data_IF_374363882376
#
_entry.id   IF_374363882376
#
_cell.length_a   1.000
_cell.length_b   1.000
_cell.length_c   1.000
_cell.angle_alpha   90.00
_cell.angle_beta   90.00
_cell.angle_gamma   90.00
#
_symmetry.space_group_name_H-M   'P 1'
#
loop_
_entity.id
_entity.type
_entity.pdbx_description
1 polymer ?
#
# COMPACT_ATOMS: atom_id res chain seq x y z
N UNK A 1 6.39 104.37 -0.73
CA UNK A 1 5.06 103.47 -1.80
C UNK A 1 5.82 103.63 -2.99
N UNK A 2 6.83 103.78 -3.77
CA UNK A 2 7.34 104.57 -5.04
C UNK A 2 7.46 103.40 -6.02
N UNK A 3 8.32 102.21 -5.34
CA UNK A 3 8.70 101.12 -6.53
C UNK A 3 7.83 100.15 -7.19
N UNK A 4 6.89 100.06 -6.64
CA UNK A 4 5.23 99.45 -7.24
C UNK A 4 5.41 100.17 -8.35
N UNK A 5 4.78 101.27 -8.70
CA UNK A 5 4.33 102.62 -9.50
C UNK A 5 4.81 102.74 -10.97
N UNK A 6 6.41 102.52 -10.74
CA UNK A 6 7.06 102.59 -11.80
C UNK A 6 7.15 100.82 -12.47
N UNK A 7 6.70 100.00 -12.04
CA UNK A 7 6.61 98.66 -12.50
C UNK A 7 5.59 98.71 -13.33
N UNK A 8 4.49 99.18 -13.25
CA UNK A 8 3.15 98.92 -14.36
C UNK A 8 3.15 100.00 -15.11
N UNK A 9 4.16 101.05 -15.24
CA UNK A 9 3.94 102.38 -16.22
C UNK A 9 5.01 101.72 -17.70
N UNK A 10 6.23 100.80 -17.51
CA UNK A 10 6.86 100.53 -18.25
C UNK A 10 7.06 98.79 -18.54
N UNK A 11 5.95 99.00 -19.71
CA UNK A 11 5.87 97.19 -20.05
C UNK A 11 6.97 96.73 -20.55
N UNK A 12 7.80 96.33 -19.53
CA UNK A 12 9.14 95.03 -19.76
C UNK A 12 8.99 93.96 -18.93
N UNK A 13 8.24 92.95 -20.29
CA UNK A 13 7.63 92.00 -20.00
C UNK A 13 9.19 91.24 -19.70
N UNK A 14 9.16 90.35 -18.21
CA UNK A 14 10.36 89.87 -18.05
C UNK A 14 10.57 88.51 -18.79
N UNK A 15 11.44 88.41 -19.42
CA UNK A 15 12.18 87.61 -20.75
C UNK A 15 12.76 86.13 -19.85
N UNK A 16 12.22 86.12 -18.39
CA UNK A 16 12.96 85.01 -17.85
C UNK A 16 12.39 83.80 -17.77
N UNK A 17 10.66 83.35 -18.52
CA UNK A 17 10.61 82.45 -18.89
C UNK A 17 9.98 82.25 -20.49
N UNK A 18 11.02 81.06 -20.68
CA UNK A 18 10.35 80.18 -21.85
C UNK A 18 8.63 80.05 -22.22
N UNK A 19 8.15 80.96 -23.68
CA UNK A 19 6.78 80.08 -23.11
C UNK A 19 7.10 78.75 -23.00
N UNK A 20 5.68 78.42 -22.50
CA UNK A 20 5.18 76.98 -22.16
C UNK A 20 4.69 76.29 -23.25
N UNK A 21 5.48 75.11 -23.79
CA UNK A 21 5.16 74.30 -25.09
C UNK A 21 4.09 73.76 -24.44
N UNK A 22 2.32 74.13 -24.36
CA UNK A 22 1.52 72.91 -24.08
C UNK A 22 1.22 71.84 -24.71
N UNK A 23 1.58 72.38 -26.28
CA UNK A 23 1.46 70.71 -26.78
C UNK A 23 2.34 69.62 -26.40
N UNK A 24 3.63 70.40 -25.92
CA UNK A 24 4.53 69.50 -25.69
C UNK A 24 4.32 68.02 -24.49
N UNK A 25 3.64 69.59 -23.58
CA UNK A 25 3.21 68.87 -21.89
C UNK A 25 1.71 68.13 -22.03
N UNK A 26 1.21 68.37 -23.50
CA UNK A 26 -0.40 67.32 -23.50
C UNK A 26 0.46 66.10 -23.93
N UNK A 27 1.25 66.28 -24.92
CA UNK A 27 1.69 64.67 -25.54
C UNK A 27 2.60 64.02 -24.57
N UNK A 28 3.26 64.55 -23.94
CA UNK A 28 3.98 64.09 -22.55
C UNK A 28 2.48 63.43 -21.62
N UNK A 29 1.63 64.26 -21.04
CA UNK A 29 0.58 63.80 -20.20
C UNK A 29 0.04 62.59 -20.98
N UNK A 30 -0.44 62.68 -22.29
CA UNK A 30 -1.40 61.66 -22.89
C UNK A 30 -0.34 60.46 -23.34
N UNK A 31 1.14 60.64 -23.48
CA UNK A 31 1.54 59.26 -22.88
C UNK A 31 1.80 59.04 -21.80
N UNK A 32 2.15 59.50 -20.80
CA UNK A 32 1.78 58.86 -19.27
C UNK A 32 0.42 58.34 -19.12
N UNK A 33 -0.85 58.72 -19.60
CA UNK A 33 -2.03 58.24 -19.40
C UNK A 33 -2.24 56.68 -19.90
N UNK A 34 -1.49 56.65 -21.48
CA UNK A 34 -1.74 55.54 -22.33
C UNK A 34 -0.63 54.50 -21.81
N UNK A 35 0.63 54.76 -21.09
CA UNK A 35 1.37 54.20 -20.43
C UNK A 35 0.51 53.64 -18.98
N UNK A 36 0.09 54.64 -18.06
CA UNK A 36 -0.51 54.01 -17.13
C UNK A 36 -2.25 53.22 -17.37
N UNK A 37 -2.22 53.47 -18.75
CA UNK A 37 -3.51 52.32 -18.72
C UNK A 37 -3.29 50.99 -19.13
N UNK A 38 -1.92 51.23 -20.35
CA UNK A 38 -1.19 49.35 -20.07
C UNK A 38 -0.70 49.20 -18.99
N UNK A 39 -0.27 49.61 -17.84
CA UNK A 39 -0.30 48.77 -16.95
C UNK A 39 -1.32 48.28 -16.02
N UNK A 40 -2.88 49.29 -16.14
CA UNK A 40 -3.69 48.74 -15.55
C UNK A 40 -4.26 47.67 -16.28
N UNK A 41 -4.45 47.44 -17.63
CA UNK A 41 -4.88 45.91 -18.65
C UNK A 41 -3.64 45.26 -18.59
N UNK A 42 -2.54 45.41 -17.76
CA UNK A 42 -1.59 44.25 -17.36
C UNK A 42 -1.72 43.73 -15.81
N UNK A 43 -1.99 44.65 -14.90
CA UNK A 43 -2.95 44.61 -13.96
C UNK A 43 -3.81 43.67 -13.86
N UNK A 44 -5.21 44.01 -14.52
CA UNK A 44 -6.58 43.66 -14.68
C UNK A 44 -6.35 41.81 -15.31
N UNK A 45 -5.17 41.69 -16.05
CA UNK A 45 -4.69 40.60 -17.15
C UNK A 45 -4.22 39.34 -16.24
N UNK A 46 -3.51 39.89 -15.21
CA UNK A 46 -2.77 39.00 -14.48
C UNK A 46 -3.51 38.08 -13.27
N UNK A 47 -4.77 39.51 -12.94
CA UNK A 47 -5.55 38.84 -12.14
C UNK A 47 -7.01 38.19 -12.37
N UNK A 48 -7.09 38.22 -13.28
CA UNK A 48 -8.16 37.23 -14.18
C UNK A 48 -7.37 36.04 -14.41
N UNK A 49 -5.98 35.73 -14.67
CA UNK A 49 -5.06 34.63 -14.76
C UNK A 49 -5.41 33.97 -13.56
N UNK A 50 -4.91 34.86 -12.31
CA UNK A 50 -5.01 34.70 -11.06
C UNK A 50 -6.30 33.54 -10.56
N UNK A 51 -7.66 34.45 -10.82
CA UNK A 51 -8.93 34.36 -10.42
C UNK A 51 -8.85 33.08 -10.82
N UNK A 52 -8.99 32.98 -12.51
CA UNK A 52 -9.15 31.39 -13.29
C UNK A 52 -8.33 30.06 -12.98
N UNK A 53 -6.45 30.75 -12.26
CA UNK A 53 -5.84 29.61 -11.94
C UNK A 53 -6.53 28.61 -10.03
N UNK A 54 -7.24 29.92 -9.34
CA UNK A 54 -7.85 29.21 -8.22
C UNK A 54 -9.01 28.58 -8.55
N UNK A 55 -9.95 29.14 -9.55
CA UNK A 55 -11.29 28.61 -9.59
C UNK A 55 -10.68 26.99 -10.20
N UNK A 56 -9.95 26.87 -11.25
CA UNK A 56 -9.45 25.22 -11.07
C UNK A 56 -9.12 24.36 -10.38
N UNK A 57 -8.55 25.25 -9.56
CA UNK A 57 -7.40 24.48 -8.20
C UNK A 57 -8.81 23.91 -7.32
N UNK A 58 -9.55 25.30 -7.19
CA UNK A 58 -10.92 24.68 -6.46
C UNK A 58 -11.87 23.34 -7.04
N UNK A 59 -12.04 23.44 -8.15
CA UNK A 59 -12.55 22.47 -9.03
C UNK A 59 -11.87 21.25 -8.50
N UNK A 60 -10.69 20.98 -8.69
CA UNK A 60 -9.53 19.72 -8.30
C UNK A 60 -10.00 19.37 -6.88
N UNK A 61 -9.66 20.40 -6.05
CA UNK A 61 -9.92 20.13 -4.86
C UNK A 61 -11.25 19.31 -4.12
N UNK A 62 -12.91 19.84 -4.74
CA UNK A 62 -13.82 19.76 -4.99
C UNK A 62 -14.19 17.95 -5.27
N UNK A 63 -13.04 17.67 -6.22
CA UNK A 63 -13.06 16.31 -6.93
C UNK A 63 -12.15 15.71 -5.97
N UNK A 64 -10.87 15.69 -5.53
CA UNK A 64 -10.26 14.94 -4.12
C UNK A 64 -11.44 14.60 -3.31
N UNK A 65 -11.83 15.92 -2.65
CA UNK A 65 -12.86 15.31 -1.63
C UNK A 65 -14.02 14.53 -1.49
N UNK A 66 -14.38 14.77 -3.15
CA UNK A 66 -15.54 13.27 -3.58
C UNK A 66 -14.84 11.98 -3.38
N UNK A 67 -13.72 11.86 -4.14
CA UNK A 67 -13.18 10.66 -3.78
C UNK A 67 -12.40 10.42 -2.48
N UNK A 68 -11.99 11.05 -1.55
CA UNK A 68 -11.89 10.84 -0.63
C UNK A 68 -13.19 10.04 0.52
N UNK A 69 -14.02 11.07 0.16
CA UNK A 69 -15.32 10.90 1.03
C UNK A 69 -15.73 9.45 0.75
N UNK A 70 -15.87 8.91 -0.30
CA UNK A 70 -16.08 7.59 -1.00
C UNK A 70 -15.20 6.53 -0.49
N UNK A 71 -14.09 7.00 -0.32
CA UNK A 71 -12.89 6.00 -0.18
C UNK A 71 -13.60 5.48 1.40
N UNK A 72 -13.53 6.76 2.32
CA UNK A 72 -13.55 6.77 3.60
C UNK A 72 -14.54 5.25 4.34
N UNK A 73 -15.67 5.84 2.71
CA UNK A 73 -17.00 5.02 3.11
C UNK A 73 -16.64 3.66 2.90
N UNK A 74 -16.05 3.54 1.71
CA UNK A 74 -15.15 1.86 1.46
C UNK A 74 -14.72 1.43 2.58
N UNK A 75 -13.87 1.96 2.98
CA UNK A 75 -13.03 1.04 4.15
C UNK A 75 -13.56 1.42 5.56
N UNK A 76 -14.55 1.98 5.79
CA UNK A 76 -15.69 1.73 7.18
C UNK A 76 -15.70 0.73 6.34
N UNK A 77 -16.91 0.14 5.59
CA UNK A 77 -17.62 -0.80 4.91
C UNK A 77 -16.85 -1.79 5.33
N UNK A 78 -15.72 -2.06 4.37
CA UNK A 78 -15.14 -3.30 3.96
C UNK A 78 -14.26 -3.32 5.83
N UNK A 79 -14.09 -2.42 6.80
CA UNK A 79 -13.76 -2.76 8.08
C UNK A 79 -14.83 -3.19 8.87
N UNK A 80 -16.24 -3.04 8.66
CA UNK A 80 -17.30 -3.02 9.79
C UNK A 80 -17.39 -4.75 9.21
N UNK A 81 -17.15 -5.05 7.70
CA UNK A 81 -17.24 -6.82 6.97
C UNK A 81 -16.56 -7.60 7.53
N UNK A 82 -15.08 -6.97 7.61
CA UNK A 82 -13.72 -7.76 8.24
C UNK A 82 -14.06 -7.77 9.80
N UNK A 83 -14.25 -7.07 10.75
CA UNK A 83 -15.13 -7.39 12.06
C UNK A 83 -16.17 -8.02 12.29
N UNK A 84 -16.83 -8.00 11.19
CA UNK A 84 -17.70 -8.96 11.51
C UNK A 84 -17.59 -10.40 11.22
N UNK A 85 -16.72 -10.54 10.44
CA UNK A 85 -15.99 -11.90 9.84
C UNK A 85 -15.16 -12.65 10.73
N UNK A 86 -14.26 -11.79 11.50
CA UNK A 86 -13.64 -11.98 12.66
C UNK A 86 -14.11 -12.38 14.21
N UNK A 87 -15.34 -11.54 13.96
CA UNK A 87 -16.62 -12.23 15.50
C UNK A 87 -17.18 -13.50 14.77
N UNK A 88 -17.65 -13.47 13.83
CA UNK A 88 -17.81 -15.06 13.48
C UNK A 88 -17.39 -16.55 13.56
N UNK A 89 -16.17 -15.59 13.00
CA UNK A 89 -15.34 -16.57 13.08
C UNK A 89 -14.63 -16.93 14.77
N UNK A 90 -14.91 -16.01 15.60
CA UNK A 90 -14.64 -16.01 17.27
C UNK A 90 -15.60 -16.60 17.68
N UNK A 91 -17.39 -16.63 17.41
CA UNK A 91 -17.96 -16.75 18.08
C UNK A 91 -18.92 -17.96 17.58
N UNK A 92 -18.77 -19.04 16.22
CA UNK A 92 -19.48 -19.85 16.14
C UNK A 92 -18.19 -20.99 15.83
N UNK A 93 -19.28 -22.20 16.40
CA UNK A 93 -18.26 -23.41 16.35
C UNK A 93 -16.87 -23.90 16.04
N UNK A 94 -16.09 -22.76 16.49
CA UNK A 94 -14.53 -23.29 16.79
C UNK A 94 -13.92 -23.08 18.18
N UNK A 95 -14.88 -23.39 19.14
CA UNK A 95 -14.55 -23.56 21.01
C UNK A 95 -14.05 -24.22 21.02
N UNK A 96 -13.50 -25.68 20.35
CA UNK A 96 -12.13 -26.55 20.59
C UNK A 96 -10.66 -26.29 20.33
N UNK A 97 -10.86 -25.03 20.28
CA UNK A 97 -9.15 -25.07 20.01
C UNK A 97 -9.07 -23.99 21.29
N UNK A 98 -8.06 -24.44 22.35
CA UNK A 98 -7.66 -23.09 23.44
C UNK A 98 -6.87 -22.25 22.96
N UNK A 99 -6.58 -22.06 21.79
CA UNK A 99 -5.72 -21.11 21.62
C UNK A 99 -6.44 -19.89 20.67
N UNK A 100 -7.79 -19.91 20.59
CA UNK A 100 -8.48 -18.93 19.91
C UNK A 100 -9.56 -18.27 21.16
N UNK A 101 -9.63 -19.19 22.53
CA UNK A 101 -10.39 -18.21 23.74
C UNK A 101 -9.06 -17.58 24.13
N UNK A 102 -8.07 -17.71 24.17
CA UNK A 102 -6.81 -16.98 24.93
C UNK A 102 -6.64 -15.87 24.35
N UNK A 103 -7.25 -15.78 22.63
CA UNK A 103 -7.40 -14.56 21.75
C UNK A 103 -8.51 -13.59 22.07
N UNK A 104 -9.59 -14.14 22.35
CA UNK A 104 -10.52 -13.20 22.98
C UNK A 104 -10.33 -12.54 24.13
N UNK A 105 -9.75 -13.79 25.53
CA UNK A 105 -9.26 -12.77 26.65
C UNK A 105 -8.62 -11.70 26.17
N UNK A 106 -7.97 -12.19 25.20
CA UNK A 106 -6.61 -10.98 25.45
C UNK A 106 -7.27 -9.54 24.16
N UNK A 107 -7.97 -9.98 23.72
CA UNK A 107 -8.84 -8.72 23.04
C UNK A 107 -9.67 -8.26 24.38
N UNK A 108 -10.45 -8.68 25.14
CA UNK A 108 -11.31 -8.09 26.27
C UNK A 108 -10.06 -7.24 27.22
N UNK A 109 -9.22 -7.97 27.59
CA UNK A 109 -8.00 -7.47 28.37
C UNK A 109 -7.40 -6.07 27.09
N UNK A 110 -7.32 -5.67 26.66
CA UNK A 110 -6.92 -4.79 25.77
C UNK A 110 -8.03 -3.73 25.82
N UNK A 111 -9.09 -4.22 25.18
CA UNK A 111 -9.81 -3.31 25.35
C UNK A 111 -10.47 -2.51 26.85
N UNK A 112 -10.36 -2.94 28.23
CA UNK A 112 -10.27 -2.96 29.62
C UNK A 112 -9.18 -1.59 29.35
N UNK A 113 -8.33 -2.37 29.60
CA UNK A 113 -6.56 -1.63 29.22
C UNK A 113 -6.77 -0.19 28.78
N UNK A 114 -7.40 -0.46 27.23
CA UNK A 114 -7.40 0.92 26.60
C UNK A 114 -8.46 1.70 27.05
N UNK A 115 -9.84 1.01 27.17
CA UNK A 115 -10.84 2.08 28.29
C UNK A 115 -10.37 2.88 29.53
N UNK A 116 -9.15 2.29 30.61
CA UNK A 116 -8.67 2.51 31.81
C UNK A 116 -7.72 4.14 30.94
N UNK A 117 -6.93 3.79 30.27
CA UNK A 117 -5.97 4.53 29.55
C UNK A 117 -6.59 5.90 29.10
N UNK A 118 -7.78 5.50 28.17
CA UNK A 118 -8.42 6.73 27.96
C UNK A 118 -8.77 7.57 28.97
N UNK A 119 -9.73 7.01 30.00
CA UNK A 119 -10.34 7.63 31.17
C UNK A 119 -8.99 8.37 32.42
N UNK A 120 -8.07 7.81 32.31
CA UNK A 120 -6.76 7.91 33.28
C UNK A 120 -6.05 9.23 32.29
N UNK A 121 -6.27 9.50 31.13
CA UNK A 121 -5.74 10.77 30.68
C UNK A 121 -6.34 11.93 30.17
N UNK A 122 -8.02 10.98 29.24
CA UNK A 122 -8.94 12.45 29.17
C UNK A 122 -9.59 13.07 30.27
N UNK A 123 -9.98 11.96 31.82
CA UNK A 123 -10.35 12.84 32.93
C UNK A 123 -9.22 14.10 33.42
N UNK A 124 -8.22 14.00 33.75
CA UNK A 124 -7.66 14.98 34.11
C UNK A 124 -7.71 16.06 33.60
N UNK A 125 -7.75 15.98 32.04
CA UNK A 125 -7.66 17.33 31.34
C UNK A 125 -8.69 17.58 31.21
N UNK A 126 -10.23 16.99 31.66
CA UNK A 126 -11.24 17.96 31.50
C UNK A 126 -11.50 18.20 33.08
N UNK A 127 -10.97 17.65 33.78
CA UNK A 127 -10.95 17.75 35.24
C UNK A 127 -9.87 19.76 35.29
N UNK A 128 -9.08 19.34 34.56
CA UNK A 128 -8.06 20.94 34.95
C UNK A 128 -8.96 21.71 33.86
N UNK A 129 -9.66 21.41 33.12
CA UNK A 129 -10.36 22.22 31.87
C UNK A 129 -11.64 22.78 33.34
N UNK A 130 -12.19 21.99 33.76
CA UNK A 130 -13.40 23.00 34.44
C UNK A 130 -12.75 23.24 35.61
N UNK A 131 -11.89 23.03 36.00
CA UNK A 131 -11.20 23.70 37.33
C UNK A 131 -10.48 25.50 36.76
N UNK A 132 -9.94 25.49 35.34
CA UNK A 132 -9.91 27.19 35.34
C UNK A 132 -11.16 27.87 35.02
N UNK A 133 -11.78 26.72 34.17
CA UNK A 133 -13.00 27.64 33.90
C UNK A 133 -13.71 28.34 35.46
N UNK A 134 -13.92 27.49 36.57
CA UNK A 134 -14.23 27.89 37.71
C UNK A 134 -13.41 29.27 38.21
N UNK A 135 -12.22 29.02 38.12
CA UNK A 135 -11.44 29.86 38.34
C UNK A 135 -11.15 31.24 37.95
N UNK A 136 -11.29 31.36 36.45
CA UNK A 136 -11.58 32.23 35.37
C UNK A 136 -13.72 33.09 36.05
N UNK A 137 -14.49 32.50 36.42
CA UNK A 137 -15.93 32.93 37.11
C UNK A 137 -15.21 33.66 37.88
N UNK A 138 -14.55 32.67 39.20
CA UNK A 138 -14.47 33.91 40.61
C UNK A 138 -13.48 34.49 40.74
N UNK A 139 -12.57 34.71 39.66
CA UNK A 139 -11.56 36.32 39.45
C UNK A 139 -12.43 37.20 38.65
N UNK A 140 -13.72 36.88 37.55
CA UNK A 140 -14.57 38.03 37.38
C UNK A 140 -15.41 39.20 38.23
N UNK A 141 -15.08 38.19 39.52
CA UNK A 141 -16.48 38.72 40.68
C UNK A 141 -15.73 39.30 41.77
N UNK A 142 -14.39 39.14 41.89
CA UNK A 142 -13.67 39.50 43.33
C UNK A 142 -12.40 40.41 42.72
N UNK A 143 -12.39 41.70 43.91
CA UNK A 143 -11.47 43.03 43.53
C UNK A 143 -10.06 42.41 43.54
N UNK A 144 -9.50 42.33 42.47
CA UNK A 144 -8.00 42.94 42.46
C UNK A 144 -6.57 42.96 43.41
N UNK A 145 -6.58 42.34 44.19
CA UNK A 145 -5.66 42.03 45.68
C UNK A 145 -4.51 40.76 45.31
N UNK A 146 -5.49 39.64 45.52
CA UNK A 146 -5.28 37.89 45.32
C UNK A 146 -4.85 37.64 44.33
N UNK A 147 -5.69 38.48 43.21
CA UNK A 147 -5.52 37.72 41.97
C UNK A 147 -4.23 37.69 40.76
N UNK A 148 -3.06 38.50 41.10
CA UNK A 148 -2.09 37.82 40.54
C UNK A 148 -1.38 37.03 40.98
N UNK A 149 -0.94 36.95 42.60
CA UNK A 149 -0.29 35.73 42.92
C UNK A 149 -0.85 34.60 42.77
N UNK A 150 -2.05 34.29 42.26
CA UNK A 150 -3.12 32.53 42.10
C UNK A 150 -2.79 32.49 40.60
N UNK A 151 -2.92 33.64 39.69
CA UNK A 151 -2.47 33.77 38.16
C UNK A 151 -1.48 32.99 38.10
N UNK A 152 -0.02 33.45 38.21
CA UNK A 152 1.23 32.66 38.22
C UNK A 152 1.44 31.18 38.60
N UNK A 153 0.74 30.97 39.44
CA UNK A 153 0.68 29.37 40.22
C UNK A 153 -0.39 28.51 39.52
N UNK A 154 -1.32 29.08 38.88
CA UNK A 154 -2.27 28.41 37.69
C UNK A 154 -1.10 28.45 36.48
N UNK A 155 -0.38 29.59 36.01
CA UNK A 155 0.61 29.16 34.74
C UNK A 155 1.99 27.82 34.95
N UNK A 156 2.28 28.41 36.30
CA UNK A 156 3.28 27.03 36.33
C UNK A 156 2.93 25.69 36.32
N UNK A 157 1.63 25.53 36.83
CA UNK A 157 0.81 24.17 36.97
C UNK A 157 0.38 23.74 35.62
N UNK A 158 0.09 24.80 34.42
CA UNK A 158 -0.31 24.12 33.41
C UNK A 158 0.89 23.97 32.59
N UNK A 159 2.36 24.55 32.98
CA UNK A 159 3.51 24.60 32.57
C UNK A 159 4.12 23.16 32.49
N UNK A 160 3.95 22.85 33.81
CA UNK A 160 4.14 21.67 34.41
C UNK A 160 3.58 20.27 33.79
N UNK A 161 2.33 20.55 33.30
CA UNK A 161 1.05 19.34 32.97
C UNK A 161 1.80 19.21 31.40
N UNK A 162 2.02 20.67 30.85
CA UNK A 162 2.67 20.35 29.66
C UNK A 162 3.69 19.65 29.17
N UNK A 163 4.68 19.65 30.52
CA UNK A 163 5.81 18.80 30.66
C UNK A 163 5.90 17.72 30.80
N UNK A 164 5.13 17.19 31.28
CA UNK A 164 4.74 16.08 31.59
C UNK A 164 3.98 15.15 30.18
N UNK A 165 2.97 15.78 29.71
CA UNK A 165 2.43 15.19 28.67
C UNK A 165 3.65 15.44 27.21
N UNK A 166 4.15 15.88 27.43
CA UNK A 166 5.61 15.62 26.29
C UNK A 166 6.35 14.90 26.48
N UNK A 167 6.64 14.45 27.94
CA UNK A 167 7.49 13.15 28.22
C UNK A 167 6.55 12.09 28.06
N UNK A 168 5.52 12.21 28.73
CA UNK A 168 4.62 10.91 28.00
C UNK A 168 4.64 10.49 26.69
N UNK A 169 4.33 11.33 25.39
CA UNK A 169 4.65 11.04 24.61
C UNK A 169 5.85 11.18 23.88
N UNK A 170 6.86 11.57 24.33
CA UNK A 170 8.37 10.61 24.05
C UNK A 170 8.69 9.83 24.19
N UNK A 171 7.83 9.09 25.36
CA UNK A 171 7.96 7.92 26.14
C UNK A 171 7.20 6.58 25.04
N UNK A 172 5.95 7.42 24.79
CA UNK A 172 4.90 6.57 23.81
C UNK A 172 5.45 6.20 22.57
N UNK A 173 6.57 7.49 22.00
CA UNK A 173 7.03 7.17 20.29
C UNK A 173 8.04 6.19 20.34
N UNK A 174 9.00 6.52 21.79
CA UNK A 174 9.78 4.93 22.07
C UNK A 174 8.90 3.79 22.03
N UNK A 175 8.13 3.59 22.74
CA UNK A 175 6.83 2.24 22.86
C UNK A 175 6.89 1.85 21.79
N UNK A 176 5.91 2.80 20.90
CA UNK A 176 5.83 2.47 19.41
C UNK A 176 6.81 1.94 18.23
N UNK A 177 7.94 2.71 18.61
CA UNK A 177 8.75 2.53 17.68
C UNK A 177 9.49 0.88 18.90
N UNK A 178 9.46 0.73 19.75
CA UNK A 178 9.87 -0.45 19.72
C UNK A 178 9.22 -1.84 19.64
N UNK A 179 8.15 -1.73 19.60
CA UNK A 179 6.95 -2.72 18.96
C UNK A 179 6.79 -3.09 17.42
N UNK A 180 7.03 -2.12 16.58
CA UNK A 180 7.25 -1.62 15.35
C UNK A 180 8.67 -2.65 14.65
N UNK A 181 9.52 -1.97 15.67
CA UNK A 181 10.79 -3.18 15.19
C UNK A 181 10.48 -4.70 15.73
N UNK A 182 9.64 -4.84 16.53
CA UNK A 182 9.73 -5.74 16.80
C UNK A 182 8.54 -6.77 16.12
N UNK A 183 7.55 -5.97 15.47
CA UNK A 183 6.49 -6.68 14.76
C UNK A 183 7.46 -7.16 13.38
N UNK A 184 8.40 -5.94 12.85
CA UNK A 184 9.02 -6.07 11.52
C UNK A 184 10.08 -7.37 11.70
N UNK A 185 10.55 -7.81 12.61
CA UNK A 185 11.48 -8.78 12.72
C UNK A 185 10.70 -10.20 12.68
N UNK A 186 9.50 -10.15 13.11
CA UNK A 186 8.40 -11.29 12.91
C UNK A 186 8.10 -11.05 11.55
N UNK A 187 7.81 -10.24 10.72
CA UNK A 187 7.26 -10.33 9.66
C UNK A 187 8.59 -10.72 8.78
N UNK A 188 9.75 -10.54 8.68
CA UNK A 188 11.10 -11.29 8.52
C UNK A 188 10.91 -12.88 8.50
N UNK A 189 10.83 -13.21 9.96
CA UNK A 189 10.93 -14.64 10.37
C UNK A 189 9.44 -15.11 9.43
N UNK A 190 8.43 -14.69 9.59
CA UNK A 190 7.16 -15.04 8.56
C UNK A 190 7.54 -15.15 7.23
N UNK A 191 7.97 -14.34 6.87
CA UNK A 191 8.71 -14.56 5.33
C UNK A 191 9.40 -15.41 4.76
N UNK A 192 10.81 -15.52 5.70
CA UNK A 192 11.50 -16.81 6.00
C UNK A 192 10.61 -18.08 5.92
N UNK A 193 9.99 -18.55 6.61
CA UNK A 193 9.09 -19.49 6.37
C UNK A 193 8.42 -19.74 5.62
N UNK A 194 8.15 -19.07 5.03
CA UNK A 194 6.84 -18.91 3.58
C UNK A 194 7.95 -19.30 2.53
N UNK A 195 8.99 -18.80 2.53
CA UNK A 195 10.31 -19.35 1.37
C UNK A 195 10.50 -20.28 1.31
N UNK A 196 11.03 -20.99 2.39
CA UNK A 196 12.05 -22.15 3.11
C UNK A 196 10.15 -23.15 2.90
N UNK A 197 9.16 -22.82 3.15
CA UNK A 197 8.33 -23.90 2.76
C UNK A 197 7.64 -24.09 1.45
N UNK A 198 8.00 -22.65 0.40
CA UNK A 198 7.43 -23.08 -1.19
C UNK A 198 8.70 -23.21 -1.52
N UNK A 199 10.56 -23.24 -1.00
CA UNK A 199 11.53 -24.09 -1.84
C UNK A 199 11.34 -25.46 -2.05
N UNK A 200 11.09 -26.15 -0.50
CA UNK A 200 10.33 -27.36 -0.45
C UNK A 200 9.36 -27.96 -1.09
N UNK A 201 7.98 -27.46 -1.11
CA UNK A 201 7.05 -27.90 -1.84
C UNK A 201 7.16 -28.03 -3.49
N UNK A 202 8.35 -27.28 -3.82
CA UNK A 202 8.76 -27.68 -5.75
C UNK A 202 9.65 -28.94 -6.12
N UNK A 203 10.16 -29.06 -4.82
CA UNK A 203 11.24 -30.44 -5.24
C UNK A 203 10.69 -31.63 -4.18
N UNK A 204 9.97 -31.73 -4.18
CA UNK A 204 9.62 -32.74 -2.94
C UNK A 204 8.69 -33.79 -4.20
N UNK A 205 9.31 -35.13 -4.27
CA UNK A 205 8.54 -36.30 -5.10
C UNK A 205 7.35 -36.47 -4.39
N UNK A 206 6.21 -36.31 -5.13
CA UNK A 206 4.97 -37.24 -5.32
C UNK A 206 4.54 -38.39 -4.39
N UNK A 207 4.15 -38.53 -2.88
CA UNK A 207 4.64 -39.50 -2.18
C UNK A 207 3.78 -40.78 -2.58
N UNK A 208 2.60 -40.37 -3.62
CA UNK A 208 1.83 -41.12 -4.85
C UNK A 208 3.10 -42.10 -5.82
N UNK A 209 3.90 -41.37 -5.95
CA UNK A 209 4.54 -42.03 -7.15
C UNK A 209 5.80 -43.20 -6.03
N UNK A 210 6.43 -42.73 -4.74
CA UNK A 210 7.20 -43.48 -3.95
C UNK A 210 6.44 -44.35 -3.74
N UNK A 211 5.70 -44.36 -3.09
CA UNK A 211 4.43 -45.88 -2.48
C UNK A 211 4.13 -46.70 -3.45
N UNK A 212 4.23 -46.39 -4.88
CA UNK A 212 3.75 -47.31 -5.73
C UNK A 212 4.62 -48.61 -5.93
N UNK A 213 4.51 -50.05 -6.05
CA UNK A 213 5.46 -50.95 -6.17
C UNK A 213 4.92 -51.32 -7.46
N UNK A 214 6.29 -50.98 -8.56
CA UNK A 214 6.13 -51.47 -9.98
C UNK A 214 6.66 -52.24 -10.19
N UNK A 215 6.53 -54.05 -11.19
CA UNK A 215 7.41 -54.78 -11.54
C UNK A 215 8.59 -54.29 -12.50
N UNK A 216 8.51 -52.90 -12.93
CA UNK A 216 8.92 -52.67 -13.70
C UNK A 216 9.61 -51.44 -13.57
N UNK A 217 10.99 -51.60 -12.42
CA UNK A 217 11.97 -50.46 -12.25
C UNK A 217 12.41 -49.30 -13.34
N UNK A 218 12.60 -50.32 -14.33
CA UNK A 218 13.55 -48.83 -15.43
C UNK A 218 11.90 -47.80 -16.03
N UNK A 219 10.90 -48.37 -15.75
CA UNK A 219 9.94 -47.96 -15.97
C UNK A 219 9.25 -46.99 -15.15
N UNK A 220 9.56 -47.18 -13.95
CA UNK A 220 9.32 -46.59 -12.75
C UNK A 220 10.62 -45.69 -12.55
N UNK A 221 11.88 -45.50 -12.94
CA UNK A 221 12.87 -45.01 -13.60
C UNK A 221 12.84 -43.70 -14.05
N UNK A 222 12.23 -43.68 -15.61
CA UNK A 222 12.01 -43.46 -16.60
C UNK A 222 10.45 -42.43 -15.97
N UNK A 223 9.64 -42.68 -15.14
CA UNK A 223 8.60 -41.57 -14.87
C UNK A 223 9.42 -40.71 -14.60
N UNK A 224 10.06 -40.77 -12.98
CA UNK A 224 10.74 -40.60 -11.83
C UNK A 224 11.67 -38.67 -12.80
N UNK A 225 12.42 -39.69 -13.84
CA UNK A 225 13.14 -38.47 -14.46
C UNK A 225 12.64 -37.49 -15.14
N UNK A 226 12.09 -38.22 -16.12
CA UNK A 226 10.56 -37.25 -16.41
C UNK A 226 9.95 -35.95 -15.55
N UNK A 227 9.79 -36.36 -14.43
CA UNK A 227 8.84 -35.98 -13.40
C UNK A 227 10.09 -34.97 -12.78
N UNK A 228 11.08 -35.11 -12.48
CA UNK A 228 12.24 -34.05 -12.07
C UNK A 228 12.39 -32.74 -13.46
N UNK A 229 12.47 -33.74 -14.68
CA UNK A 229 13.16 -32.57 -16.06
C UNK A 229 11.82 -31.92 -15.84
N UNK A 230 10.16 -32.28 -15.86
CA UNK A 230 9.54 -31.55 -16.07
C UNK A 230 9.24 -30.61 -14.88
N UNK A 231 9.99 -30.55 -13.37
CA UNK A 231 10.04 -29.72 -12.45
C UNK A 231 10.72 -28.95 -12.61
N UNK A 232 12.36 -29.13 -12.96
CA UNK A 232 13.20 -28.17 -13.59
C UNK A 232 13.11 -27.02 -14.38
N UNK A 233 12.53 -27.57 -14.94
CA UNK A 233 11.83 -26.46 -16.11
C UNK A 233 11.07 -25.68 -15.69
N UNK A 234 10.17 -25.98 -14.76
CA UNK A 234 9.33 -24.30 -14.15
C UNK A 234 9.96 -23.95 -13.03
N UNK A 235 11.25 -24.48 -12.36
CA UNK A 235 11.86 -23.66 -11.66
C UNK A 235 13.06 -23.03 -11.79
N UNK A 236 13.25 -23.00 -13.25
CA UNK A 236 14.26 -22.25 -14.11
C UNK A 236 13.33 -20.60 -14.10
N UNK A 237 12.41 -20.99 -15.20
CA UNK A 237 11.21 -20.31 -15.34
C UNK A 237 10.78 -18.93 -14.41
N UNK A 238 10.76 -19.77 -13.01
CA UNK A 238 10.18 -19.18 -11.91
C UNK A 238 11.47 -18.05 -11.29
N UNK A 239 12.71 -18.75 -11.55
CA UNK A 239 14.16 -18.08 -11.37
C UNK A 239 14.38 -16.78 -12.40
N UNK A 240 14.01 -17.16 -13.70
CA UNK A 240 14.13 -16.01 -14.74
C UNK A 240 12.88 -14.76 -14.08
N UNK A 241 11.80 -15.42 -13.77
CA UNK A 241 10.64 -14.19 -13.52
C UNK A 241 10.70 -13.51 -12.06
N UNK A 242 12.13 -14.40 -10.80
CA UNK A 242 12.83 -13.94 -9.82
C UNK A 242 13.65 -12.73 -10.07
N UNK A 243 14.19 -12.79 -11.29
CA UNK A 243 15.15 -12.37 -11.24
C UNK A 243 14.82 -10.98 -12.15
N UNK A 244 13.87 -10.91 -13.58
CA UNK A 244 13.25 -10.33 -13.65
C UNK A 244 12.39 -9.15 -12.90
N UNK A 245 11.60 -9.17 -12.33
CA UNK A 245 11.03 -8.48 -10.94
C UNK A 245 12.14 -7.93 -9.86
N UNK A 246 13.27 -8.48 -9.24
CA UNK A 246 14.57 -7.73 -8.91
C UNK A 246 15.22 -6.93 -9.70
N UNK A 247 15.42 -7.18 -10.80
CA UNK A 247 15.74 -6.02 -11.98
C UNK A 247 14.38 -4.99 -12.10
N UNK A 248 13.21 -5.14 -12.26
CA UNK A 248 12.46 -3.97 -11.86
C UNK A 248 12.61 -3.43 -11.22
N UNK A 249 12.54 -4.12 -9.86
CA UNK A 249 12.61 -3.38 -8.64
C UNK A 249 13.79 -2.42 -8.27
N UNK A 250 15.02 -2.79 -8.65
CA UNK A 250 16.05 -1.65 -8.66
C UNK A 250 16.10 -0.54 -9.40
N UNK A 251 15.18 -0.55 -10.45
CA UNK A 251 15.01 0.63 -11.20
C UNK A 251 14.11 1.66 -10.64
N UNK A 252 13.50 1.64 -9.23
CA UNK A 252 12.65 2.21 -8.63
C UNK A 252 13.09 3.56 -8.04
N UNK A 253 12.78 4.25 -8.48
CA UNK A 253 13.34 5.82 -7.97
C UNK A 253 12.49 6.24 -6.55
N UNK A 254 11.75 5.87 -6.02
CA UNK A 254 11.03 5.56 -4.79
C UNK A 254 11.61 5.18 -3.67
N UNK A 255 11.85 5.22 -2.33
CA UNK A 255 11.64 4.46 -1.54
C UNK A 255 10.44 3.71 -0.81
N UNK A 256 10.78 2.86 -0.26
CA UNK A 256 9.72 2.02 0.03
C UNK A 256 8.14 2.51 0.70
N UNK A 257 8.60 3.66 1.13
CA UNK A 257 7.62 4.77 1.74
C UNK A 257 6.87 5.21 0.62
N UNK A 258 7.22 5.79 -0.05
CA UNK A 258 7.12 6.46 -1.01
C UNK A 258 6.35 5.56 -2.08
N UNK A 259 6.67 4.40 -2.12
CA UNK A 259 6.10 3.72 -2.74
C UNK A 259 4.69 3.11 -2.50
N UNK A 260 5.06 2.40 -1.26
CA UNK A 260 3.77 2.77 -0.89
C UNK A 260 2.54 3.93 -0.70
N UNK A 261 2.99 4.66 -0.14
CA UNK A 261 1.98 6.54 -0.67
C UNK A 261 1.57 6.45 -1.69
N UNK A 262 2.55 6.17 -2.94
CA UNK A 262 2.21 5.86 -4.37
C UNK A 262 1.04 4.98 -4.29
N UNK A 263 1.26 3.62 -4.11
CA UNK A 263 0.21 2.83 -4.11
C UNK A 263 -1.19 3.13 -3.28
N UNK A 264 -0.73 3.36 -2.27
CA UNK A 264 -1.95 3.89 -1.30
C UNK A 264 -2.99 5.13 -1.65
N UNK A 265 -2.24 6.07 -3.26
CA UNK A 265 -2.72 6.99 -3.45
C UNK A 265 -3.42 6.31 -4.69
N UNK A 266 -2.85 5.51 -5.42
CA UNK A 266 -3.73 5.07 -6.52
C UNK A 266 -4.92 4.05 -6.27
N UNK A 267 -5.19 3.50 -4.73
CA UNK A 267 -5.91 2.57 -4.21
C UNK A 267 -7.07 3.52 -3.81
N UNK A 268 -6.84 4.41 -3.82
CA UNK A 268 -8.05 5.45 -3.54
C UNK A 268 -8.91 5.75 -4.49
N UNK A 269 -7.87 5.73 -5.65
CA UNK A 269 -9.16 6.82 -6.90
C UNK A 269 -9.61 5.15 -7.90
N UNK A 270 -10.62 5.21 -8.05
CA UNK A 270 -11.49 3.94 -8.57
C UNK A 270 -11.33 3.84 -9.94
N UNK A 271 -11.02 3.00 -10.78
CA UNK A 271 -11.29 2.68 -12.08
C UNK A 271 -12.05 3.30 -12.80
N UNK A 272 -13.14 3.50 -12.18
CA UNK A 272 -14.38 4.03 -13.42
C UNK A 272 -14.48 5.20 -13.56
N UNK A 273 -13.60 6.18 -12.22
CA UNK A 273 -13.11 7.73 -12.44
C UNK A 273 -13.16 8.47 -13.26
N UNK A 274 -13.75 9.40 -13.74
CA UNK A 274 -13.57 9.44 -15.46
C UNK A 274 -12.02 10.68 -15.07
N UNK A 275 -10.84 10.77 -15.70
CA UNK A 275 -9.75 11.56 -15.77
C UNK A 275 -8.97 11.35 -14.47
N UNK A 276 -9.60 9.66 -13.93
CA UNK A 276 -8.56 9.05 -12.81
C UNK A 276 -7.06 9.67 -12.92
N UNK A 277 -6.31 8.77 -13.84
CA UNK A 277 -5.05 9.34 -13.99
C UNK A 277 -4.78 10.85 -13.90
N UNK A 278 -5.37 11.95 -14.51
CA UNK A 278 -5.15 13.11 -14.25
C UNK A 278 -4.98 13.94 -12.50
N UNK A 279 -6.24 12.86 -12.10
CA UNK A 279 -6.79 13.39 -10.42
C UNK A 279 -5.20 12.41 -9.49
N UNK A 280 -5.24 11.34 -9.77
CA UNK A 280 -4.29 10.74 -8.39
C UNK A 280 -2.69 10.84 -8.73
N UNK A 281 -2.31 11.36 -10.74
CA UNK A 281 -1.00 12.35 -10.50
C UNK A 281 -1.02 13.78 -9.87
N UNK A 282 -2.27 14.41 -10.00
CA UNK A 282 -2.26 15.83 -9.43
C UNK A 282 -2.14 15.57 -7.73
N UNK A 283 -2.85 14.68 -7.36
CA UNK A 283 -2.53 14.29 -5.66
C UNK A 283 -1.30 13.81 -5.71
N UNK A 284 -0.36 13.04 -6.56
CA UNK A 284 1.29 12.63 -6.13
C UNK A 284 1.91 13.67 -6.05
N UNK A 285 1.02 14.46 -7.30
CA UNK A 285 2.45 15.86 -7.16
C UNK A 285 2.51 16.46 -5.71
N UNK A 286 1.29 16.76 -5.12
CA UNK A 286 1.08 17.49 -3.74
C UNK A 286 1.72 16.97 -2.76
N UNK A 287 1.89 15.28 -2.86
CA UNK A 287 2.63 14.50 -1.68
C UNK A 287 3.90 14.61 -2.27
N UNK A 288 4.72 14.60 -3.18
CA UNK A 288 5.70 14.52 -3.48
C UNK A 288 6.13 15.82 -4.37
N UNK A 289 6.57 17.01 -4.13
CA UNK A 289 6.51 18.58 -4.28
C UNK A 289 8.03 18.31 -4.72
N UNK A 290 8.87 17.39 -4.26
CA UNK A 290 10.66 17.71 -5.24
C UNK A 290 10.67 16.56 -6.27
N UNK A 291 9.32 15.78 -7.18
CA UNK A 291 9.50 15.03 -7.89
C UNK A 291 8.59 15.08 -8.63
N UNK A 292 9.53 15.59 -10.33
CA UNK A 292 8.42 16.55 -11.98
C UNK A 292 7.46 14.88 -11.94
N UNK A 293 6.47 15.39 -12.51
CA UNK A 293 5.09 14.75 -13.21
C UNK A 293 5.64 13.63 -13.76
N UNK A 294 6.95 13.85 -14.77
CA UNK A 294 7.40 12.76 -15.62
C UNK A 294 7.96 11.80 -14.72
N UNK A 295 8.19 12.12 -13.71
CA UNK A 295 9.25 10.90 -12.98
C UNK A 295 8.26 9.90 -12.48
N UNK A 296 6.97 10.54 -12.22
CA UNK A 296 5.66 9.89 -11.41
C UNK A 296 4.89 9.04 -12.60
N UNK A 297 5.27 9.47 -14.32
CA UNK A 297 4.99 8.90 -15.07
C UNK A 297 5.53 7.44 -15.40
N UNK A 298 6.97 7.32 -15.36
CA UNK A 298 7.96 6.48 -15.50
C UNK A 298 7.72 5.39 -14.46
N UNK A 299 7.86 6.12 -13.13
CA UNK A 299 7.40 5.36 -12.15
C UNK A 299 6.01 4.26 -12.21
N UNK A 300 4.99 4.79 -12.99
CA UNK A 300 4.14 4.11 -13.06
C UNK A 300 3.99 2.73 -14.20
N UNK A 301 5.06 3.26 -15.05
CA UNK A 301 5.57 2.01 -16.26
C UNK A 301 6.36 0.98 -15.51
N UNK A 302 7.12 1.68 -14.41
CA UNK A 302 7.72 0.18 -13.78
C UNK A 302 6.76 -0.76 -13.02
N UNK A 303 5.70 0.02 -12.40
CA UNK A 303 5.12 -0.47 -11.85
C UNK A 303 3.71 -1.41 -12.42
N UNK A 304 3.55 -0.97 -13.71
CA UNK A 304 2.72 -1.81 -14.58
C UNK A 304 3.51 -3.39 -14.61
N UNK A 305 4.73 -2.78 -15.17
CA UNK A 305 5.95 -3.98 -15.83
C UNK A 305 6.24 -5.24 -14.70
N UNK A 306 6.21 -4.70 -13.17
CA UNK A 306 6.29 -5.34 -11.89
C UNK A 306 5.19 -5.71 -11.98
N UNK A 307 3.80 -5.65 -12.20
CA UNK A 307 2.33 -6.19 -11.91
C UNK A 307 2.02 -7.42 -12.76
N UNK A 308 2.76 -6.70 -13.69
CA UNK A 308 2.78 -8.07 -14.77
C UNK A 308 3.62 -9.45 -14.72
N UNK A 309 4.76 -8.91 -14.63
CA UNK A 309 5.69 -10.31 -14.29
C UNK A 309 5.63 -11.26 -12.99
N UNK A 310 4.54 -10.04 -12.08
CA UNK A 310 4.34 -10.88 -11.05
C UNK A 310 2.85 -11.44 -11.14
N UNK A 311 1.97 -11.32 -12.11
CA UNK A 311 1.19 -11.99 -12.46
C UNK A 311 0.91 -13.61 -13.12
N UNK A 312 2.43 -13.12 -14.26
CA UNK A 312 3.28 -14.62 -14.78
C UNK A 312 3.67 -15.15 -14.14
N UNK A 313 4.69 -14.46 -13.08
CA UNK A 313 4.62 -15.38 -12.04
C UNK A 313 4.01 -16.60 -11.25
N UNK A 314 2.70 -15.70 -10.95
CA UNK A 314 1.15 -16.26 -10.53
C UNK A 314 0.99 -17.19 -10.94
N UNK A 315 0.96 -17.37 -12.61
CA UNK A 315 0.22 -18.14 -13.43
C UNK A 315 0.89 -19.11 -13.52
N UNK A 316 2.11 -18.60 -13.59
CA UNK A 316 2.98 -19.97 -14.27
C UNK A 316 3.06 -21.14 -12.53
N UNK A 317 2.93 -20.95 -11.38
CA UNK A 317 2.77 -21.26 -10.29
C UNK A 317 1.69 -22.40 -10.75
N UNK A 318 0.25 -21.60 -10.49
CA UNK A 318 -0.74 -22.18 -10.90
C UNK A 318 -0.90 -23.45 -12.19
N UNK A 319 0.03 -22.96 -13.49
CA UNK A 319 -0.20 -24.05 -14.19
C UNK A 319 0.81 -25.06 -13.71
N UNK A 320 1.93 -24.86 -12.95
CA UNK A 320 2.79 -26.03 -12.15
C UNK A 320 1.84 -26.81 -11.38
N UNK A 321 0.77 -26.57 -10.70
CA UNK A 321 0.17 -27.13 -9.82
C UNK A 321 -0.50 -28.19 -10.68
N UNK A 322 -1.46 -27.78 -11.46
CA UNK A 322 -2.23 -27.89 -12.66
C UNK A 322 -1.51 -29.43 -12.65
N UNK A 323 -0.66 -28.93 -13.78
CA UNK A 323 0.20 -29.74 -14.60
C UNK A 323 0.64 -31.18 -13.76
N UNK A 324 1.34 -30.80 -12.84
CA UNK A 324 1.90 -31.65 -11.56
C UNK A 324 0.69 -32.67 -11.48
N UNK A 325 -0.80 -32.65 -11.02
CA UNK A 325 -2.16 -33.26 -10.71
C UNK A 325 -2.02 -34.24 -11.94
N UNK A 326 -1.68 -33.71 -13.05
CA UNK A 326 -2.43 -34.35 -14.47
C UNK A 326 -1.43 -35.03 -14.98
N UNK A 327 0.22 -34.82 -14.68
CA UNK A 327 1.53 -35.87 -14.53
C UNK A 327 1.16 -37.26 -13.24
N UNK A 328 0.79 -36.74 -12.21
CA UNK A 328 1.27 -37.69 -11.21
C UNK A 328 -0.30 -38.79 -11.60
N UNK A 329 -1.44 -37.99 -12.07
CA UNK A 329 -2.50 -39.09 -12.17
C UNK A 329 -2.18 -39.79 -13.83
N UNK A 330 -1.68 -39.58 -14.38
CA UNK A 330 -1.30 -40.28 -16.01
C UNK A 330 -0.07 -41.25 -15.50
N UNK A 331 1.03 -40.66 -14.34
CA UNK A 331 2.02 -41.72 -14.17
C UNK A 331 1.41 -42.75 -13.34
N UNK A 332 0.67 -42.56 -12.18
CA UNK A 332 -0.14 -43.79 -11.31
C UNK A 332 -0.66 -44.22 -12.18
N UNK A 333 -1.69 -43.70 -13.61
CA UNK A 333 -2.28 -45.11 -14.53
C UNK A 333 -1.58 -45.88 -15.28
N UNK A 334 -0.31 -45.18 -15.60
CA UNK A 334 0.27 -46.63 -16.62
C UNK A 334 1.08 -47.11 -15.45
N UNK A 335 1.44 -46.98 -14.48
CA UNK A 335 2.19 -47.95 -13.10
C UNK A 335 1.50 -49.21 -12.85
N UNK A 336 0.19 -48.44 -12.83
CA UNK A 336 -1.21 -49.73 -12.31
C UNK A 336 -1.66 -50.67 -14.08
N UNK A 337 -1.18 -49.96 -15.10
CA UNK A 337 -1.54 -50.46 -16.16
C UNK A 337 -0.70 -51.70 -16.47
N UNK A 338 1.16 -50.95 -15.88
CA UNK A 338 2.00 -52.15 -16.32
C UNK A 338 2.01 -53.19 -15.12
N UNK A 339 1.77 -53.30 -14.01
CA UNK A 339 1.33 -53.67 -13.37
C UNK A 339 0.00 -55.28 -13.29
N UNK A 340 -0.82 -54.61 -14.14
CA UNK A 340 -1.69 -55.55 -14.09
C UNK A 340 -1.40 -56.41 -15.46
N UNK A 341 -0.37 -55.67 -16.37
CA UNK A 341 0.13 -56.48 -17.56
C UNK A 341 1.04 -57.90 -17.08
N UNK A 342 1.82 -56.85 -15.54
CA UNK A 342 2.72 -58.03 -15.59
C UNK A 342 1.88 -59.16 -14.94
N UNK A 343 0.84 -59.41 -14.06
CA UNK A 343 0.02 -59.78 -13.34
C UNK A 343 -0.94 -60.76 -13.97
N UNK A 344 -0.89 -60.33 -15.13
CA UNK A 344 -1.69 -61.03 -16.59
C UNK A 344 -0.44 -62.03 -17.21
N UNK A 345 0.83 -61.43 -17.66
CA UNK A 345 1.69 -62.53 -18.03
C UNK A 345 2.24 -63.67 -16.85
N UNK A 346 2.16 -63.61 -15.96
CA UNK A 346 2.75 -64.22 -14.34
C UNK A 346 1.89 -65.45 -14.76
N UNK A 347 -0.07 -64.77 -14.46
CA UNK A 347 -0.81 -66.08 -14.97
C UNK A 347 -0.89 -67.19 -16.06
N UNK A 348 -0.56 -65.94 -17.10
CA UNK A 348 -0.47 -66.99 -18.55
C UNK A 348 1.29 -68.22 -18.70
N UNK A 349 1.82 -67.46 -17.47
CA UNK A 349 2.94 -68.14 -17.58
C UNK A 349 3.12 -69.52 -16.85
N UNK A 350 2.07 -69.51 -15.44
CA UNK A 350 1.70 -70.74 -14.52
C UNK A 350 0.91 -71.71 -15.47
N UNK A 351 0.08 -70.96 -16.08
CA UNK A 351 -0.55 -72.07 -16.87
C UNK A 351 0.05 -72.58 -18.08
N UNK A 352 0.63 -72.09 -18.56
CA UNK A 352 1.92 -72.62 -19.37
C UNK A 352 2.44 -73.65 -18.65
N UNK A 353 2.98 -73.46 -17.39
CA UNK A 353 4.11 -74.16 -17.05
C UNK A 353 3.18 -75.59 -16.53
N UNK A 354 1.53 -75.70 -16.20
CA UNK A 354 0.89 -76.84 -15.31
C UNK A 354 0.74 -77.44 -16.72
N UNK A 355 0.30 -76.35 -18.10
CA UNK A 355 -0.18 -77.43 -19.18
C UNK A 355 1.15 -78.78 -19.69
N UNK A 356 2.38 -77.77 -19.45
CA UNK A 356 3.72 -78.25 -19.83
C UNK A 356 3.55 -79.93 -18.55
N UNK A 357 3.06 -79.60 -17.41
CA UNK A 357 3.69 -80.67 -16.66
C UNK A 357 3.02 -81.75 -16.99
N UNK A 358 1.13 -81.27 -17.12
CA UNK A 358 -0.07 -82.51 -17.50
C UNK A 358 0.63 -83.10 -18.59
N UNK A 359 0.69 -82.14 -19.71
CA UNK A 359 1.59 -82.90 -21.23
C UNK A 359 2.93 -83.94 -20.75
N UNK A 360 3.92 -83.82 -20.05
CA UNK A 360 4.83 -84.73 -19.27
C UNK A 360 4.26 -85.73 -18.78
N UNK A 361 3.11 -85.80 -17.48
CA UNK A 361 2.84 -86.72 -16.86
C UNK A 361 1.53 -87.75 -17.78
N UNK A 362 0.98 -87.21 -18.82
CA UNK A 362 0.22 -87.83 -19.89
C UNK A 362 1.33 -88.94 -20.69
N UNK A 363 2.43 -88.24 -21.32
CA UNK A 363 3.11 -89.11 -21.80
C UNK A 363 3.95 -89.76 -21.42
N UNK A 364 4.64 -89.72 -19.76
CA UNK A 364 4.58 -90.74 -19.07
C UNK A 364 3.68 -91.60 -18.88
N UNK A 365 2.44 -91.63 -18.68
CA UNK A 365 1.57 -92.55 -18.35
C UNK A 365 1.44 -93.69 -19.65
N UNK A 366 1.08 -92.85 -20.75
CA UNK A 366 1.05 -93.58 -22.31
C UNK A 366 2.61 -94.27 -22.34
N UNK A 367 3.31 -94.02 -21.95
CA UNK A 367 4.62 -95.21 -21.95
C UNK A 367 4.85 -96.50 -21.54
N UNK A 368 4.16 -96.09 -19.74
CA UNK A 368 3.93 -97.78 -18.74
C UNK A 368 2.65 -98.41 -19.54
N UNK A 369 2.16 -97.82 -20.43
CA UNK A 369 0.99 -98.65 -21.10
C UNK A 369 1.00 -99.27 -22.30
N UNK A 370 2.42 -99.52 -22.39
CA UNK A 370 2.62 -99.93 -23.94
C UNK A 370 3.81 -100.83 -23.74
#
# INVERSE_FOLDING_TARGET
TDNLVFRMKNRVRSTKYKPVDYQQLRALTEAKKSASASIELKVRSVKAVQTSKISKEQTLIKQHKQVWWQEHQRLTDIRCKMESEIKSFLSEENIGKKCLSDLTNFEQELSEQWSSYLKNVINPIQQLRADLKYTQHHISQHSYSHSELNSVKVLEEVDFVKKQLKAVFERLSVEQQNIENYLSDWSMKILDYSTEKRGNLLSELPVELETLECPYPDLKFSILHEFCNFTEKYQKKLQDFDLQLEDISRNFQLSEEDHWIYQAVLDQYPGDLCGRRTLYLNMLQRYFPHKSRHDLVEHEKYCDQYRFAREQRRILISNWNKNRRDFIQKAVLTLAEACAAHAMEDMLAEDRKKQQELCAHLKAKVRWSA
#
